data_IF_660493270526
#
_entry.id   IF_660493270526
#
_cell.length_a   1.000
_cell.length_b   1.000
_cell.length_c   1.000
_cell.angle_alpha   90.00
_cell.angle_beta   90.00
_cell.angle_gamma   90.00
#
_symmetry.space_group_name_H-M   'P 1'
#
loop_
_entity.id
_entity.type
_entity.pdbx_description
1 polymer ?
#
# COMPACT_ATOMS: atom_id res chain seq x y z
N UNK A 1 2.87 4.16 -21.65
CA UNK A 1 3.51 5.45 -21.64
C UNK A 1 5.00 6.08 -21.86
N UNK A 2 5.22 6.80 -22.40
CA UNK A 2 6.56 7.09 -22.23
C UNK A 2 7.37 7.78 -21.18
N UNK A 3 8.33 7.13 -20.41
CA UNK A 3 8.90 7.93 -19.12
C UNK A 3 10.15 8.67 -19.98
N UNK A 4 9.65 10.07 -19.42
CA UNK A 4 10.24 11.25 -19.88
C UNK A 4 11.89 11.04 -19.52
N UNK A 5 12.73 11.95 -20.42
CA UNK A 5 13.76 11.83 -20.44
C UNK A 5 14.85 12.18 -19.08
N UNK A 6 15.52 11.00 -18.91
CA UNK A 6 16.70 11.45 -17.76
C UNK A 6 17.13 12.45 -17.86
N UNK A 7 17.23 13.99 -17.11
CA UNK A 7 18.15 15.06 -17.00
C UNK A 7 18.97 14.93 -15.92
N UNK A 8 20.00 15.31 -16.21
CA UNK A 8 21.21 15.90 -15.17
C UNK A 8 21.13 16.93 -14.74
N UNK A 9 20.89 17.51 -13.45
CA UNK A 9 21.11 18.65 -12.56
C UNK A 9 22.02 19.28 -12.30
N UNK A 10 22.57 20.31 -13.13
CA UNK A 10 24.14 21.06 -12.80
C UNK A 10 23.66 22.36 -12.06
N UNK A 11 24.42 22.51 -10.89
CA UNK A 11 24.66 23.44 -10.30
C UNK A 11 25.84 24.21 -10.54
N UNK A 12 25.62 25.34 -11.04
CA UNK A 12 26.49 26.13 -12.06
C UNK A 12 27.97 26.21 -11.00
N UNK A 13 28.86 25.42 -11.75
CA UNK A 13 30.68 25.20 -11.57
C UNK A 13 30.98 24.31 -12.55
N UNK A 14 31.41 24.42 -13.21
CA UNK A 14 33.04 23.92 -14.22
C UNK A 14 32.69 21.97 -15.48
N UNK A 15 32.05 21.77 -16.10
CA UNK A 15 31.64 20.51 -16.65
C UNK A 15 32.63 19.36 -16.43
N UNK A 16 31.91 18.11 -15.82
CA UNK A 16 32.95 17.15 -16.79
C UNK A 16 31.59 16.68 -17.26
N UNK A 17 31.68 16.19 -18.65
CA UNK A 17 30.76 15.25 -19.42
C UNK A 17 30.80 14.17 -18.96
N UNK A 18 29.70 13.28 -18.16
CA UNK A 18 29.16 12.40 -18.17
C UNK A 18 27.85 11.92 -19.06
N UNK A 19 27.96 10.28 -18.89
CA UNK A 19 26.99 9.88 -19.90
C UNK A 19 25.55 10.03 -19.79
N UNK A 20 25.30 10.20 -20.97
CA UNK A 20 23.45 10.20 -20.75
C UNK A 20 22.57 9.53 -21.03
N UNK A 21 22.08 8.65 -19.93
CA UNK A 21 21.49 7.70 -19.89
C UNK A 21 19.90 7.88 -20.88
N UNK A 22 19.93 7.28 -21.89
CA UNK A 22 18.72 7.26 -22.92
C UNK A 22 18.05 5.68 -21.98
N UNK A 23 17.16 5.77 -21.95
CA UNK A 23 16.36 4.64 -21.83
C UNK A 23 16.14 3.50 -23.14
N UNK A 24 16.25 2.59 -23.20
CA UNK A 24 15.47 1.85 -24.49
C UNK A 24 14.06 1.73 -24.47
N UNK A 25 13.39 2.19 -25.70
CA UNK A 25 12.45 1.81 -26.65
C UNK A 25 12.30 0.42 -26.78
N UNK A 26 11.17 -0.04 -26.03
CA UNK A 26 11.30 -1.91 -25.99
C UNK A 26 11.14 -2.35 -27.68
N UNK A 27 12.05 -2.99 -27.49
CA UNK A 27 12.21 -4.32 -28.32
C UNK A 27 13.64 -4.87 -28.60
N UNK A 28 13.86 -6.53 -28.31
CA UNK A 28 14.77 -6.80 -28.76
C UNK A 28 16.25 -7.42 -27.92
N UNK A 29 16.13 -8.82 -27.34
CA UNK A 29 16.92 -9.67 -26.46
C UNK A 29 18.47 -9.66 -27.21
N UNK A 30 19.25 -10.57 -26.49
CA UNK A 30 19.80 -10.24 -25.27
C UNK A 30 21.63 -10.62 -25.61
N UNK A 31 22.04 -9.81 -25.10
CA UNK A 31 23.93 -10.15 -25.07
C UNK A 31 24.06 -10.02 -23.25
N UNK A 32 25.10 -11.39 -23.44
CA UNK A 32 25.69 -12.11 -22.19
C UNK A 32 26.95 -11.43 -22.00
N UNK A 33 27.31 -11.08 -20.81
CA UNK A 33 28.58 -11.48 -20.21
C UNK A 33 28.34 -11.40 -18.82
N UNK A 34 28.81 -12.02 -18.02
CA UNK A 34 29.83 -12.76 -17.24
C UNK A 34 29.68 -12.14 -15.95
N UNK A 35 29.99 -12.66 -14.80
CA UNK A 35 29.65 -11.89 -13.28
C UNK A 35 31.09 -13.27 -13.26
N UNK A 36 31.94 -13.04 -12.40
CA UNK A 36 33.09 -13.71 -11.94
C UNK A 36 32.64 -13.51 -10.24
N UNK A 37 32.82 -14.73 -9.63
CA UNK A 37 32.72 -14.95 -8.48
C UNK A 37 33.72 -14.18 -7.18
N UNK A 38 33.30 -14.41 -6.40
CA UNK A 38 34.08 -14.29 -5.18
C UNK A 38 33.40 -12.85 -4.24
N UNK A 39 32.69 -13.40 -3.06
CA UNK A 39 33.08 -12.97 -1.30
C UNK A 39 31.79 -13.71 -0.39
N UNK A 40 31.90 -15.15 0.09
CA UNK A 40 30.82 -14.93 0.76
C UNK A 40 31.78 -15.11 2.03
N UNK A 41 31.33 -13.56 3.07
CA UNK A 41 31.43 -13.18 4.43
C UNK A 41 30.09 -13.14 5.43
N UNK A 42 29.97 -14.17 5.94
CA UNK A 42 28.75 -14.18 6.93
C UNK A 42 28.56 -12.80 7.70
N UNK A 43 27.88 -12.15 7.65
CA UNK A 43 27.11 -11.47 8.62
C UNK A 43 25.73 -11.69 9.35
N UNK A 44 25.71 -12.15 10.10
CA UNK A 44 24.45 -12.43 11.13
C UNK A 44 23.57 -11.61 11.33
N UNK A 45 23.22 -11.30 10.25
CA UNK A 45 21.68 -10.34 10.63
C UNK A 45 20.96 -10.51 11.69
N UNK A 46 21.07 -9.63 12.76
CA UNK A 46 19.98 -9.80 13.67
C UNK A 46 18.78 -9.05 13.20
N UNK A 47 17.82 -10.07 13.61
CA UNK A 47 16.45 -9.82 13.03
C UNK A 47 16.08 -8.26 13.07
N UNK A 48 15.51 -7.49 12.37
CA UNK A 48 15.01 -6.55 13.17
C UNK A 48 13.64 -6.63 13.57
N UNK A 49 14.02 -6.01 15.30
CA UNK A 49 12.19 -6.35 15.86
C UNK A 49 11.17 -5.27 15.51
N UNK A 50 10.04 -5.80 15.39
CA UNK A 50 8.73 -5.33 14.28
C UNK A 50 9.37 -3.87 15.17
N UNK A 51 9.72 -2.71 14.55
CA UNK A 51 9.24 -1.53 14.80
C UNK A 51 7.97 -1.18 14.89
N UNK A 52 8.20 -0.46 16.03
CA UNK A 52 6.63 0.06 16.60
C UNK A 52 6.24 1.00 16.01
N UNK A 53 4.86 0.51 15.22
CA UNK A 53 4.23 2.13 14.67
C UNK A 53 3.56 2.74 15.30
N UNK A 54 4.59 3.95 16.06
CA UNK A 54 4.63 4.57 17.05
C UNK A 54 3.71 5.67 16.69
N UNK A 55 1.83 5.02 16.37
CA UNK A 55 0.56 6.36 16.28
C UNK A 55 -0.02 5.57 16.91
N UNK A 56 -0.74 5.92 18.27
CA UNK A 56 -1.75 5.03 19.01
C UNK A 56 -3.14 5.45 18.11
N UNK A 57 -4.05 4.62 17.76
CA UNK A 57 -5.05 4.75 16.96
C UNK A 57 -5.95 5.85 17.70
N UNK A 58 -6.16 6.63 16.82
CA UNK A 58 -7.02 7.68 18.15
C UNK A 58 -8.65 7.53 18.40
N UNK A 59 -8.70 6.87 19.33
CA UNK A 59 -9.71 6.59 19.56
C UNK A 59 -10.68 8.36 20.07
N UNK A 60 -12.10 8.33 19.54
CA UNK A 60 -13.02 9.34 20.44
C UNK A 60 -12.73 9.39 21.45
N UNK A 61 -12.39 10.59 22.54
CA UNK A 61 -12.39 11.04 23.34
C UNK A 61 -13.53 11.28 23.71
N UNK A 62 -14.72 11.61 24.75
CA UNK A 62 -15.82 12.12 25.02
C UNK A 62 -15.27 14.08 25.59
N UNK A 63 -16.04 14.94 25.39
CA UNK A 63 -15.65 16.35 25.92
C UNK A 63 -15.81 16.66 27.18
N UNK A 64 -14.89 16.87 28.12
CA UNK A 64 -14.99 17.72 29.12
C UNK A 64 -14.05 17.38 30.51
N UNK A 65 -13.46 18.30 30.61
CA UNK A 65 -13.02 18.16 32.20
C UNK A 65 -11.88 19.74 32.40
N UNK A 66 -11.22 20.70 33.31
CA UNK A 66 -11.06 21.74 32.71
C UNK A 66 -9.37 22.13 33.56
N UNK A 67 -8.73 23.22 33.29
CA UNK A 67 -7.35 23.44 33.29
C UNK A 67 -6.48 23.25 34.85
N UNK A 68 -5.53 22.72 34.87
CA UNK A 68 -4.11 22.86 35.72
C UNK A 68 -2.86 23.33 35.38
N UNK A 69 -2.55 24.59 36.17
CA UNK A 69 -1.69 25.63 36.13
C UNK A 69 -0.40 25.11 35.40
N UNK A 70 0.40 26.17 34.59
CA UNK A 70 1.52 26.12 33.92
C UNK A 70 2.93 26.45 34.79
N UNK A 71 3.87 25.56 35.18
CA UNK A 71 5.06 26.08 35.78
C UNK A 71 5.75 27.37 34.74
N UNK A 72 6.45 28.21 35.67
CA UNK A 72 7.12 29.42 34.98
C UNK A 72 8.48 29.10 34.01
N UNK A 73 8.89 30.01 33.59
CA UNK A 73 9.90 30.04 32.50
C UNK A 73 11.34 29.92 32.82
N UNK A 74 12.34 28.78 32.83
CA UNK A 74 13.85 29.04 32.80
C UNK A 74 14.20 29.55 31.65
N UNK A 75 15.20 30.44 32.42
CA UNK A 75 16.56 31.28 31.76
C UNK A 75 16.97 30.68 30.94
N UNK A 76 17.47 31.17 29.37
CA UNK A 76 17.95 30.60 27.91
C UNK A 76 19.43 30.09 28.62
N UNK A 77 19.61 29.03 28.43
CA UNK A 77 21.13 28.02 27.99
C UNK A 77 21.31 28.38 26.44
N UNK A 78 22.35 28.66 26.16
CA UNK A 78 23.04 28.87 24.33
C UNK A 78 23.37 27.12 24.09
N UNK A 79 22.59 26.95 23.32
CA UNK A 79 23.19 25.12 22.58
C UNK A 79 22.97 25.41 21.33
N UNK A 80 23.47 25.22 20.66
CA UNK A 80 23.72 24.94 19.01
C UNK A 80 23.53 24.17 18.66
N UNK A 81 21.95 24.24 17.94
CA UNK A 81 21.71 22.71 17.25
C UNK A 81 20.18 23.19 16.18
N UNK A 82 20.76 23.69 15.33
CA UNK A 82 20.17 24.75 14.57
C UNK A 82 19.47 23.17 13.32
N UNK A 83 18.46 22.38 13.88
CA UNK A 83 17.48 21.15 13.10
C UNK A 83 16.98 22.32 11.92
N UNK A 84 17.28 22.61 11.16
CA UNK A 84 16.45 23.53 9.82
C UNK A 84 15.91 22.58 9.30
N UNK A 85 14.62 22.54 9.55
CA UNK A 85 14.16 22.11 8.32
C UNK A 85 14.33 22.62 6.89
N UNK A 86 14.27 21.66 5.68
CA UNK A 86 14.86 21.78 4.54
C UNK A 86 14.09 22.89 3.81
N UNK A 87 14.49 24.18 3.42
CA UNK A 87 13.90 25.08 2.98
C UNK A 87 13.31 24.62 1.33
N UNK A 88 12.49 25.75 1.05
CA UNK A 88 12.06 25.29 -0.50
C UNK A 88 13.59 25.18 -1.56
N UNK A 89 13.73 23.78 -2.38
CA UNK A 89 14.79 23.76 -3.25
C UNK A 89 14.44 23.61 -4.53
N UNK A 90 15.78 24.10 -5.54
CA UNK A 90 15.75 24.32 -7.08
C UNK A 90 15.92 23.08 -7.75
N UNK A 91 15.94 22.04 -8.60
CA UNK A 91 16.04 20.99 -9.61
C UNK A 91 15.58 21.29 -10.35
N UNK A 92 16.80 21.54 -11.41
CA UNK A 92 16.33 21.72 -12.96
C UNK A 92 15.13 22.87 -13.12
N UNK A 93 14.06 22.03 -13.74
CA UNK A 93 13.09 23.29 -13.80
C UNK A 93 11.68 23.47 -12.98
N UNK A 94 12.34 22.56 -11.43
CA UNK A 94 11.18 22.57 -10.34
C UNK A 94 11.57 23.35 -9.31
N UNK A 95 10.87 23.56 -8.64
CA UNK A 95 10.94 24.11 -7.04
C UNK A 95 10.37 23.04 -5.84
N UNK A 96 10.94 22.64 -5.27
CA UNK A 96 10.55 21.45 -4.61
C UNK A 96 10.64 22.19 -3.10
N UNK A 97 9.11 21.53 -2.62
CA UNK A 97 8.44 21.92 -1.24
C UNK A 97 8.47 21.14 -0.18
N UNK A 98 9.18 20.91 0.75
CA UNK A 98 9.30 19.74 1.69
C UNK A 98 7.54 19.57 2.23
N UNK A 99 7.41 18.69 2.21
CA UNK A 99 6.07 18.00 3.07
C UNK A 99 6.63 17.77 4.06
N UNK A 100 5.70 18.62 4.94
CA UNK A 100 6.19 18.42 7.19
C UNK A 100 6.12 17.04 7.22
N UNK A 101 5.00 16.04 6.72
CA UNK A 101 4.57 14.65 7.44
C UNK A 101 5.50 13.72 6.59
N UNK A 102 6.29 13.76 5.58
CA UNK A 102 6.96 12.62 4.98
C UNK A 102 8.44 13.08 4.57
N UNK A 103 9.23 12.49 5.31
CA UNK A 103 10.60 13.17 4.82
C UNK A 103 10.55 12.41 3.50
N UNK A 104 11.53 12.82 2.53
CA UNK A 104 12.30 12.52 1.19
C UNK A 104 10.79 12.34 0.35
N UNK A 105 9.93 13.23 0.83
CA UNK A 105 8.62 13.60 -0.30
C UNK A 105 8.40 14.96 -0.51
N UNK A 106 8.40 15.83 -1.60
CA UNK A 106 8.27 17.13 -1.86
C UNK A 106 7.38 16.76 -2.82
N UNK A 107 6.39 18.54 -2.69
CA UNK A 107 5.91 19.08 -4.04
C UNK A 107 6.66 19.38 -4.31
N UNK A 108 6.38 19.27 -5.77
CA UNK A 108 7.41 20.07 -6.90
C UNK A 108 6.63 20.90 -7.84
N UNK A 109 6.71 21.99 -8.20
CA UNK A 109 5.73 22.74 -8.89
C UNK A 109 6.87 22.95 -9.95
N UNK A 110 6.57 22.83 -11.73
CA UNK A 110 7.26 23.60 -12.59
C UNK A 110 6.81 24.87 -13.18
N UNK A 111 8.27 25.26 -12.88
CA UNK A 111 8.33 26.92 -13.17
C UNK A 111 8.05 27.05 -14.51
N UNK A 112 8.16 26.92 -15.07
CA UNK A 112 7.70 26.89 -16.52
C UNK A 112 6.08 27.01 -17.11
N UNK A 113 5.62 25.86 -16.51
CA UNK A 113 3.93 25.55 -16.55
C UNK A 113 2.80 25.46 -15.72
N UNK A 114 3.35 25.74 -14.17
CA UNK A 114 2.97 25.69 -13.16
C UNK A 114 2.04 24.46 -12.56
N UNK A 115 2.58 23.19 -13.63
CA UNK A 115 2.50 21.88 -13.65
C UNK A 115 2.60 21.33 -12.06
N UNK A 116 1.97 20.96 -11.06
CA UNK A 116 1.88 20.80 -9.86
C UNK A 116 2.28 18.68 -9.65
N UNK A 117 3.46 18.36 -9.38
CA UNK A 117 4.08 17.03 -9.30
C UNK A 117 3.93 17.16 -7.68
N UNK A 118 4.71 15.34 -7.80
CA UNK A 118 4.85 14.83 -6.29
C UNK A 118 6.33 14.41 -6.49
N UNK A 119 7.53 14.47 -6.10
CA UNK A 119 9.02 14.50 -6.10
C UNK A 119 9.53 13.17 -5.16
N UNK A 120 9.56 12.14 -4.89
CA UNK A 120 10.33 11.01 -4.20
C UNK A 120 11.69 11.16 -4.53
N UNK A 121 12.82 11.50 -3.11
CA UNK A 121 13.90 11.38 -3.67
C UNK A 121 14.67 10.44 -3.03
N UNK A 122 15.79 9.84 -3.63
CA UNK A 122 16.25 8.49 -3.28
C UNK A 122 17.65 8.73 -3.21
N UNK A 123 18.73 8.30 -2.80
CA UNK A 123 20.08 7.66 -2.76
C UNK A 123 20.27 7.45 -4.24
N UNK A 124 21.67 7.97 -4.73
CA UNK A 124 21.83 7.59 -6.31
C UNK A 124 22.21 6.61 -6.38
N UNK A 125 22.74 5.44 -5.16
CA UNK A 125 23.09 4.11 -4.94
C UNK A 125 21.95 3.10 -5.40
N UNK A 126 21.11 3.22 -4.73
CA UNK A 126 19.68 2.95 -4.55
C UNK A 126 18.47 3.18 -5.15
N UNK A 127 18.39 3.96 -6.02
CA UNK A 127 17.32 4.64 -6.84
C UNK A 127 16.78 3.01 -7.92
N UNK A 128 17.97 2.72 -8.61
CA UNK A 128 17.50 1.95 -9.46
C UNK A 128 16.37 0.54 -8.91
N UNK A 129 17.14 -0.11 -8.22
CA UNK A 129 16.34 -0.80 -7.38
C UNK A 129 14.64 -0.35 -6.67
N UNK A 130 14.66 1.02 -6.53
CA UNK A 130 13.66 1.29 -6.04
C UNK A 130 12.44 1.69 -7.08
N UNK A 131 13.05 2.40 -8.60
CA UNK A 131 12.53 2.29 -9.80
C UNK A 131 11.89 1.02 -10.94
N UNK A 132 13.12 0.17 -10.38
CA UNK A 132 12.71 -1.05 -10.90
C UNK A 132 11.33 -1.71 -11.58
N UNK A 133 10.64 -1.62 -10.37
CA UNK A 133 8.97 -2.04 -10.41
C UNK A 133 8.43 -1.12 -11.48
N UNK A 134 8.31 -0.35 -11.61
CA UNK A 134 7.43 0.98 -12.57
C UNK A 134 8.21 0.59 -13.70
N UNK A 135 9.26 0.42 -13.85
CA UNK A 135 9.57 -0.10 -15.51
C UNK A 135 9.28 -1.22 -16.01
N UNK A 136 9.32 -2.16 -15.06
CA UNK A 136 9.06 -3.50 -15.21
C UNK A 136 7.57 -3.47 -15.71
N UNK A 137 6.39 -2.93 -14.77
CA UNK A 137 5.05 -2.73 -15.10
C UNK A 137 4.60 -2.26 -16.38
N UNK A 138 3.77 -3.08 -17.22
CA UNK A 138 3.35 -2.76 -18.38
C UNK A 138 2.42 -1.21 -17.66
N UNK A 139 2.08 0.16 -17.91
CA UNK A 139 1.06 0.97 -17.60
C UNK A 139 -0.18 0.37 -17.51
N UNK A 140 -0.72 0.82 -16.49
CA UNK A 140 -2.09 0.64 -16.01
C UNK A 140 -2.75 1.68 -15.45
N UNK A 141 -3.92 1.84 -15.63
CA UNK A 141 -4.80 3.12 -15.27
C UNK A 141 -5.39 3.44 -13.82
N UNK A 142 -4.75 2.39 -12.96
CA UNK A 142 -4.61 2.63 -11.31
C UNK A 142 -3.22 1.87 -10.80
N UNK A 143 -2.58 2.20 -11.24
CA UNK A 143 -1.32 2.45 -10.93
C UNK A 143 -0.52 3.73 -11.16
N UNK A 144 0.07 4.35 -10.55
CA UNK A 144 1.11 4.87 -10.79
C UNK A 144 2.57 5.47 -11.64
N UNK A 145 2.18 5.73 -12.94
CA UNK A 145 3.84 6.26 -13.43
C UNK A 145 4.70 6.66 -13.11
N UNK A 146 5.98 6.82 -13.31
CA UNK A 146 7.13 8.20 -13.23
C UNK A 146 6.81 8.71 -14.63
N UNK A 147 6.77 10.22 -14.11
CA UNK A 147 6.62 11.21 -15.25
C UNK A 147 8.28 10.99 -15.61
N UNK A 148 8.65 11.62 -14.34
CA UNK A 148 10.16 11.77 -14.56
C UNK A 148 11.60 11.81 -14.06
N UNK A 149 12.44 11.42 -14.24
CA UNK A 149 13.73 11.21 -13.53
C UNK A 149 14.93 12.33 -13.42
N UNK A 150 15.05 13.00 -12.65
CA UNK A 150 16.51 13.73 -12.71
C UNK A 150 17.37 13.32 -11.47
N UNK A 151 18.73 13.30 -12.07
CA UNK A 151 19.84 12.73 -11.11
C UNK A 151 20.83 13.79 -11.11
N UNK A 152 21.22 13.74 -10.04
CA UNK A 152 22.15 14.99 -9.10
C UNK A 152 23.15 13.95 -8.76
N UNK A 153 24.38 14.49 -8.30
CA UNK A 153 25.49 13.80 -7.98
C UNK A 153 25.30 12.68 -7.23
N UNK A 154 24.59 12.55 -6.00
CA UNK A 154 24.15 11.97 -4.49
C UNK A 154 22.77 11.59 -4.67
N UNK A 155 21.39 12.18 -5.10
CA UNK A 155 20.41 12.00 -5.09
C UNK A 155 19.86 11.63 -6.51
N UNK A 156 19.32 11.02 -6.66
CA UNK A 156 18.13 10.60 -7.84
C UNK A 156 16.61 11.72 -7.21
N UNK A 157 15.78 12.38 -8.23
CA UNK A 157 14.54 12.72 -8.16
C UNK A 157 13.49 12.42 -8.66
N UNK A 158 12.76 11.50 -8.47
CA UNK A 158 11.72 10.99 -9.22
C UNK A 158 10.24 11.45 -9.19
N UNK A 159 9.61 11.75 -10.06
CA UNK A 159 8.67 12.82 -10.38
C UNK A 159 7.50 11.69 -10.61
N UNK A 160 6.41 12.32 -10.28
CA UNK A 160 5.39 11.53 -10.25
C UNK A 160 3.75 12.48 -10.08
N UNK A 161 2.59 12.04 -10.99
CA UNK A 161 1.62 12.80 -10.82
C UNK A 161 1.25 13.52 -9.05
N UNK A 162 0.21 14.38 -9.52
CA UNK A 162 -0.21 14.31 -7.82
C UNK A 162 -1.53 14.01 -7.37
N UNK A 163 -1.47 13.54 -6.51
CA UNK A 163 -2.46 12.89 -5.80
C UNK A 163 -3.75 14.54 -4.97
N UNK A 164 -5.02 13.71 -4.53
CA UNK A 164 -5.74 14.10 -4.20
C UNK A 164 -6.25 13.67 -3.03
N UNK A 165 -5.66 13.61 -2.13
CA UNK A 165 -5.62 12.43 -1.18
C UNK A 165 -5.87 10.54 -1.17
N UNK A 166 -5.65 10.10 0.07
CA UNK A 166 -5.66 8.66 0.43
C UNK A 166 -7.37 8.03 0.66
N UNK A 167 -7.19 7.48 0.40
CA UNK A 167 -8.61 5.97 0.47
C UNK A 167 -8.56 5.79 1.85
N UNK A 168 -7.77 5.74 2.81
CA UNK A 168 -7.62 5.24 3.85
C UNK A 168 -8.84 7.09 5.09
N UNK A 169 -7.72 7.92 4.57
CA UNK A 169 -8.60 9.19 5.35
C UNK A 169 -9.59 9.99 4.80
N UNK A 170 -10.15 8.92 3.12
CA UNK A 170 -11.29 9.07 2.54
C UNK A 170 -12.51 8.37 3.40
N UNK A 171 -12.26 6.97 4.10
CA UNK A 171 -13.32 5.96 4.41
C UNK A 171 -13.44 6.63 5.79
N UNK A 172 -12.36 7.27 6.59
CA UNK A 172 -11.96 7.76 8.10
C UNK A 172 -12.98 8.93 8.06
N UNK A 173 -13.40 9.82 6.99
CA UNK A 173 -13.78 10.98 7.14
C UNK A 173 -15.58 10.64 6.60
N UNK A 174 -15.65 9.85 5.96
CA UNK A 174 -16.89 8.98 6.01
C UNK A 174 -17.86 8.22 6.59
N UNK A 175 -17.04 7.89 7.54
CA UNK A 175 -16.96 6.53 8.71
C UNK A 175 -17.28 4.90 7.96
N UNK A 176 -17.86 5.14 6.88
CA UNK A 176 -18.15 3.91 5.96
C UNK A 176 -18.46 4.36 4.12
N UNK A 177 -18.84 3.51 3.51
CA UNK A 177 -18.82 3.58 1.90
C UNK A 177 -20.10 2.98 1.69
N UNK A 178 -21.29 3.38 0.82
CA UNK A 178 -22.46 2.38 0.29
C UNK A 178 -21.54 1.32 -0.37
N UNK A 179 -22.23 0.24 -0.67
CA UNK A 179 -21.89 -0.57 -1.07
C UNK A 179 -21.28 -0.72 -2.89
N UNK A 180 -22.46 0.55 -2.89
CA UNK A 180 -22.37 0.79 -4.73
C UNK A 180 -20.77 2.06 -4.99
N UNK A 181 -20.88 2.37 -3.84
CA UNK A 181 -19.59 3.47 -4.08
C UNK A 181 -18.07 2.53 -3.81
N UNK A 182 -18.37 1.83 -2.69
CA UNK A 182 -17.22 0.73 -2.53
C UNK A 182 -16.94 -0.21 -3.60
N UNK A 183 -17.68 -0.81 -4.28
CA UNK A 183 -17.87 -1.49 -5.77
C UNK A 183 -16.97 -0.81 -6.54
N UNK A 184 -17.50 0.33 -6.89
CA UNK A 184 -16.90 1.03 -7.49
C UNK A 184 -15.28 1.42 -7.29
N UNK A 185 -14.73 2.00 -6.36
CA UNK A 185 -13.43 2.04 -6.25
C UNK A 185 -12.75 0.78 -5.80
N UNK A 186 -13.21 -0.32 -4.81
CA UNK A 186 -12.68 -1.52 -4.35
C UNK A 186 -12.27 -2.57 -6.20
N UNK A 187 -13.11 -2.43 -7.12
CA UNK A 187 -12.83 -2.69 -8.13
C UNK A 187 -11.36 -2.27 -8.91
N UNK A 188 -11.57 -0.99 -8.64
CA UNK A 188 -9.96 -0.49 -9.25
C UNK A 188 -9.11 -0.71 -8.13
N UNK A 189 -9.04 -0.73 -6.62
CA UNK A 189 -7.85 -1.40 -6.02
C UNK A 189 -7.55 -3.05 -6.48
N UNK A 190 -8.80 -3.86 -6.41
CA UNK A 190 -7.94 -5.66 -7.31
C UNK A 190 -7.45 -5.11 -8.72
N UNK A 191 -8.35 -4.54 -9.45
CA UNK A 191 -7.43 -4.55 -10.76
C UNK A 191 -6.20 -4.12 -10.87
N UNK A 192 -5.55 -3.05 -10.33
CA UNK A 192 -4.17 -2.79 -9.86
C UNK A 192 -3.13 -4.22 -9.26
N UNK A 193 -3.87 -4.56 -8.17
CA UNK A 193 -3.71 -6.04 -7.54
C UNK A 193 -3.26 -6.84 -8.63
N UNK A 194 -4.49 -6.77 -8.95
CA UNK A 194 -4.47 -8.30 -10.40
C UNK A 194 -3.11 -8.10 -11.64
N UNK A 195 -3.16 -6.86 -12.21
CA UNK A 195 -2.23 -6.44 -12.61
C UNK A 195 -0.91 -6.57 -12.44
N UNK A 196 -0.77 -6.04 -11.17
CA UNK A 196 1.06 -6.68 -10.32
C UNK A 196 1.03 -8.28 -10.25
N UNK A 197 0.19 -8.68 -10.17
CA UNK A 197 0.22 -10.35 -9.68
C UNK A 197 0.33 -10.79 -11.21
N UNK A 198 -0.35 -10.31 -12.26
CA UNK A 198 0.16 -11.46 -13.70
C UNK A 198 1.54 -10.76 -14.07
N UNK A 199 1.96 -9.78 -13.56
CA UNK A 199 3.07 -9.14 -14.18
C UNK A 199 4.29 -9.87 -13.25
N UNK A 200 3.81 -10.60 -11.99
CA UNK A 200 4.97 -11.45 -11.62
C UNK A 200 5.67 -10.59 -9.90
N UNK A 201 4.77 -9.43 -9.76
CA UNK A 201 5.05 -8.43 -8.75
C UNK A 201 3.69 -8.90 -7.47
N UNK A 202 4.52 -8.82 -6.60
CA UNK A 202 3.77 -9.35 -5.23
C UNK A 202 3.88 -7.51 -4.36
N UNK A 203 2.64 -6.86 -3.88
CA UNK A 203 2.91 -6.01 -3.20
C UNK A 203 3.25 -5.50 -1.72
N UNK A 204 3.29 -7.30 -0.81
CA UNK A 204 3.75 -7.64 0.45
C UNK A 204 3.01 -6.45 1.72
N UNK A 205 2.90 -5.26 1.63
CA UNK A 205 2.35 -4.53 2.04
C UNK A 205 1.47 -3.43 1.81
N UNK A 206 -0.03 -4.18 1.25
CA UNK A 206 -1.10 -3.56 1.29
C UNK A 206 -2.11 -3.20 2.14
N UNK A 207 -2.32 -1.69 1.86
CA UNK A 207 -3.22 -0.93 2.84
C UNK A 207 -3.77 0.02 2.18
N UNK A 208 -5.60 0.62 2.43
CA UNK A 208 -6.01 1.82 2.14
C UNK A 208 -5.21 3.08 1.80
N UNK A 209 -4.39 3.00 2.57
CA UNK A 209 -3.28 4.63 2.43
C UNK A 209 -1.91 4.72 1.35
N UNK A 210 -2.15 3.20 0.53
CA UNK A 210 -1.08 3.07 -0.69
C UNK A 210 -2.07 3.11 -1.60
N UNK A 211 -3.04 3.35 -1.40
CA UNK A 211 -3.70 3.82 -2.99
C UNK A 211 -4.83 5.59 -2.63
N UNK A 212 -4.46 6.13 -3.65
CA UNK A 212 -4.70 7.64 -3.83
C UNK A 212 -5.48 8.17 -5.01
N UNK A 213 -6.03 8.88 -4.83
CA UNK A 213 -7.14 9.45 -5.91
C UNK A 213 -6.38 10.28 -6.93
N UNK A 214 -6.70 9.78 -8.35
CA UNK A 214 -5.98 10.47 -9.40
C UNK A 214 -6.68 11.80 -9.88
N UNK A 215 -8.16 11.92 -9.30
CA UNK A 215 -8.87 13.39 -9.36
C UNK A 215 -9.16 13.58 -8.44
N UNK A 216 -9.81 14.97 -8.65
CA UNK A 216 -10.31 15.84 -7.32
C UNK A 216 -11.84 15.23 -6.64
N UNK A 217 -12.18 15.21 -8.31
CA UNK A 217 -13.93 14.69 -7.62
C UNK A 217 -13.68 12.96 -7.23
N UNK A 218 -12.44 12.65 -6.43
CA UNK A 218 -12.40 10.97 -5.63
C UNK A 218 -13.08 9.92 -6.49
N UNK A 219 -13.28 9.76 -7.75
CA UNK A 219 -13.62 9.13 -8.16
C UNK A 219 -12.79 7.89 -8.99
N UNK A 220 -11.25 8.26 -9.18
CA UNK A 220 -10.55 7.30 -9.62
C UNK A 220 -9.23 7.18 -9.20
N UNK A 221 -9.07 5.77 -8.51
CA UNK A 221 -7.55 5.31 -7.50
C UNK A 221 -6.76 4.98 -8.57
N UNK A 222 -5.68 5.20 -7.72
CA UNK A 222 -3.99 4.70 -8.24
C UNK A 222 -3.21 4.21 -7.22
N UNK A 223 -2.86 2.76 -7.27
CA UNK A 223 -1.71 2.42 -6.30
C UNK A 223 -0.37 3.74 -6.39
N UNK A 224 -0.21 4.44 -5.26
CA UNK A 224 0.71 5.37 -4.74
C UNK A 224 2.51 5.10 -5.36
N UNK A 225 2.48 4.14 -4.59
CA UNK A 225 4.16 3.21 -4.80
C UNK A 225 4.26 2.15 -4.97
N UNK A 226 5.19 1.67 -5.83
CA UNK A 226 5.77 0.56 -5.60
C UNK A 226 7.10 0.16 -5.19
N UNK A 227 7.83 1.16 -4.47
CA UNK A 227 9.48 1.24 -3.99
C UNK A 227 9.45 -0.01 -2.98
N UNK A 228 8.67 -1.05 -2.27
CA UNK A 228 8.70 -2.15 -1.55
C UNK A 228 7.60 -3.18 -2.02
N UNK A 229 7.60 -3.35 -3.15
CA UNK A 229 7.46 -4.77 -3.81
C UNK A 229 8.20 -5.77 -3.99
N UNK A 230 7.47 -7.23 -3.92
CA UNK A 230 8.57 -8.44 -4.15
C UNK A 230 8.69 -8.32 -6.10
N UNK A 231 9.63 -8.42 -6.64
CA UNK A 231 9.88 -9.03 -8.14
C UNK A 231 9.95 -10.66 -8.05
N UNK A 232 9.04 -11.59 -8.45
CA UNK A 232 8.81 -12.82 -8.22
C UNK A 232 9.96 -13.02 -9.31
N UNK A 233 10.92 -14.37 -9.37
CA UNK A 233 10.99 -15.08 -10.47
C UNK A 233 10.69 -16.26 -10.57
N UNK A 234 10.02 -16.65 -11.75
CA UNK A 234 9.44 -17.87 -12.44
C UNK A 234 8.16 -18.11 -11.66
N UNK A 235 7.49 -18.91 -11.42
CA UNK A 235 5.97 -18.80 -10.99
C UNK A 235 6.17 -18.96 -9.44
N UNK A 236 6.79 -19.38 -8.59
CA UNK A 236 6.62 -19.54 -7.55
C UNK A 236 7.14 -18.02 -6.50
N UNK A 237 5.69 -17.50 -5.79
CA UNK A 237 5.48 -16.44 -5.34
C UNK A 237 5.51 -16.36 -3.52
N UNK A 238 6.49 -17.42 -3.23
CA UNK A 238 7.00 -17.87 -1.97
C UNK A 238 8.26 -16.60 -1.10
N UNK A 239 8.24 -16.15 -0.04
CA UNK A 239 8.57 -14.72 0.48
C UNK A 239 8.71 -15.38 1.62
N UNK A 240 9.19 -14.72 2.40
CA UNK A 240 9.83 -15.63 4.03
C UNK A 240 10.10 -13.87 4.61
N UNK A 241 10.20 -12.91 4.31
CA UNK A 241 10.52 -11.49 5.56
C UNK A 241 8.38 -11.18 5.87
N UNK A 242 8.63 -10.84 7.09
CA UNK A 242 7.75 -10.43 7.94
C UNK A 242 7.55 -9.29 8.12
N UNK A 243 7.27 -8.11 7.29
CA UNK A 243 6.95 -6.93 7.35
C UNK A 243 5.70 -6.33 7.09
N UNK A 244 4.67 -5.41 7.45
CA UNK A 244 3.42 -5.06 6.78
C UNK A 244 2.50 -4.15 7.97
N UNK A 245 1.64 -3.77 7.69
CA UNK A 245 0.91 -3.12 8.51
C UNK A 245 0.09 -4.37 9.98
N UNK A 246 0.28 -4.34 11.06
CA UNK A 246 -0.34 -5.59 11.93
C UNK A 246 -2.23 -5.71 11.85
N UNK A 247 -2.67 -4.71 11.06
CA UNK A 247 -4.26 -4.58 10.67
C UNK A 247 -4.59 -5.58 9.88
N UNK A 248 -3.64 -5.63 8.59
CA UNK A 248 -3.54 -5.76 6.99
C UNK A 248 -2.43 -7.42 7.53
N UNK A 249 -1.81 -7.92 8.10
CA UNK A 249 -1.45 -8.85 8.14
C UNK A 249 -2.04 -9.92 8.10
N UNK A 250 -1.64 -11.15 7.49
CA UNK A 250 -2.34 -12.42 7.13
C UNK A 250 -2.08 -13.46 8.28
N UNK A 251 -2.56 -14.63 8.28
CA UNK A 251 -2.65 -15.81 9.49
C UNK A 251 -1.15 -16.69 9.08
N UNK A 252 -1.14 -16.65 7.71
CA UNK A 252 0.24 -17.76 7.35
C UNK A 252 1.16 -16.55 7.74
N UNK A 253 1.66 -15.56 7.94
CA UNK A 253 2.35 -14.49 7.82
C UNK A 253 2.56 -14.55 9.46
N UNK A 254 1.98 -14.72 10.26
CA UNK A 254 2.13 -15.03 11.40
C UNK A 254 2.66 -16.23 12.31
N UNK A 255 1.96 -17.29 11.43
CA UNK A 255 2.53 -18.91 11.85
C UNK A 255 3.60 -19.82 10.87
N UNK A 256 3.77 -18.77 10.10
CA UNK A 256 4.54 -19.91 9.47
C UNK A 256 6.49 -19.39 10.02
N UNK A 257 7.26 -20.35 10.13
CA UNK A 257 8.84 -20.34 10.06
C UNK A 257 9.47 -20.17 9.30
N UNK A 258 8.98 -20.24 7.97
CA UNK A 258 9.02 -20.49 6.52
C UNK A 258 8.65 -19.29 5.94
N UNK A 259 8.36 -19.83 4.34
CA UNK A 259 7.84 -19.15 3.53
C UNK A 259 6.52 -19.25 3.24
N UNK A 260 5.93 -18.50 3.06
CA UNK A 260 4.23 -17.94 2.67
C UNK A 260 3.76 -17.32 0.72
N UNK A 261 3.33 -17.43 0.63
CA UNK A 261 2.42 -16.74 -0.54
C UNK A 261 2.06 -15.91 -0.31
N UNK A 262 3.21 -15.12 -1.22
CA UNK A 262 2.79 -13.34 -1.15
C UNK A 262 1.27 -12.98 -1.88
N UNK A 263 0.99 -13.74 -2.95
CA UNK A 263 0.17 -13.37 -3.70
C UNK A 263 -1.49 -13.79 -2.93
N UNK A 264 -1.23 -14.70 -1.84
CA UNK A 264 -2.49 -15.01 -1.25
C UNK A 264 -2.39 -14.48 0.02
N UNK A 265 -1.08 -13.18 0.40
CA UNK A 265 -1.26 -12.59 1.69
C UNK A 265 -2.12 -11.17 1.15
N UNK A 266 -1.78 -10.88 0.01
CA UNK A 266 -2.01 -9.50 -0.92
C UNK A 266 -3.39 -9.64 -1.04
N UNK A 267 -3.76 -10.75 -1.21
CA UNK A 267 -5.68 -11.33 -1.29
C UNK A 267 -6.22 -10.88 0.26
N UNK A 268 -5.71 -11.82 1.21
CA UNK A 268 -6.13 -11.19 2.73
C UNK A 268 -6.27 -10.03 2.68
N UNK A 269 -5.33 -9.21 2.57
CA UNK A 269 -4.96 -7.37 2.85
C UNK A 269 -6.13 -6.75 2.35
N UNK A 270 -6.65 -7.22 0.67
CA UNK A 270 -7.81 -6.86 -0.15
C UNK A 270 -8.99 -6.98 0.53
N UNK A 271 -9.64 -8.08 1.61
CA UNK A 271 -10.65 -8.47 1.97
C UNK A 271 -10.51 -7.71 3.55
N UNK A 272 -9.34 -7.43 4.15
CA UNK A 272 -8.93 -6.58 5.58
C UNK A 272 -9.69 -4.60 4.62
N UNK A 273 -9.16 -4.67 3.17
CA UNK A 273 -9.66 -3.42 2.79
C UNK A 273 -10.98 -3.60 2.32
N UNK A 274 -11.54 -4.61 1.79
CA UNK A 274 -12.93 -3.84 1.68
C UNK A 274 -13.89 -4.23 2.96
N UNK A 275 -13.51 -5.19 3.82
CA UNK A 275 -14.39 -5.32 5.04
C UNK A 275 -14.58 -3.54 6.22
N UNK A 276 -13.10 -3.14 5.70
CA UNK A 276 -12.81 -1.54 6.12
C UNK A 276 -13.98 -0.62 4.65
N UNK A 277 -14.15 -0.76 4.05
CA UNK A 277 -14.61 0.05 2.86
C UNK A 277 -16.46 -0.01 3.29
N UNK A 278 -16.71 -1.24 3.97
CA UNK A 278 -18.26 -1.32 3.93
C UNK A 278 -18.75 -1.19 5.81
N UNK A 279 -17.47 -1.81 6.44
CA UNK A 279 -17.79 -1.86 8.20
C UNK A 279 -17.88 -0.57 9.13
N UNK A 280 -16.60 0.29 7.99
CA UNK A 280 -15.75 1.55 8.71
C UNK A 280 -14.53 1.52 10.11
N UNK A 281 -14.73 -0.13 10.50
CA UNK A 281 -13.55 -0.59 10.70
C UNK A 281 -12.84 -1.59 10.63
N UNK A 282 -11.74 -2.40 11.04
CA UNK A 282 -10.77 -3.42 10.74
C UNK A 282 -11.97 -4.63 11.70
N UNK A 283 -11.96 -5.58 10.60
CA UNK A 283 -12.44 -7.23 11.11
C UNK A 283 -11.91 -7.34 12.12
N UNK A 284 -10.76 -7.70 12.99
CA UNK A 284 -9.67 -8.12 13.53
C UNK A 284 -9.36 -6.65 14.70
N UNK A 285 -9.27 -6.70 15.78
CA UNK A 285 -9.02 -5.35 16.22
C UNK A 285 -8.98 -5.70 18.14
N UNK A 286 -7.69 -5.49 18.50
CA UNK A 286 -7.55 -5.04 19.55
C UNK A 286 -6.43 -4.13 20.35
N UNK A 287 -6.00 -3.71 21.29
CA UNK A 287 -5.75 -2.66 21.63
C UNK A 287 -4.47 -3.21 22.33
N UNK A 288 -4.26 -4.78 22.53
CA UNK A 288 -2.82 -5.42 22.59
C UNK A 288 -2.58 -6.13 21.52
N UNK A 289 -1.38 -6.34 21.17
CA UNK A 289 -0.81 -6.65 19.49
C UNK A 289 -1.11 -8.33 19.47
N UNK A 290 -0.84 -8.90 20.94
CA UNK A 290 -0.93 -10.33 20.89
C UNK A 290 -2.36 -11.42 20.87
N UNK A 291 -3.25 -10.17 21.99
CA UNK A 291 -4.69 -10.33 21.19
C UNK A 291 -5.00 -10.35 19.72
N UNK A 292 -4.29 -9.41 19.32
CA UNK A 292 -4.95 -9.04 17.62
C UNK A 292 -4.06 -10.22 16.77
N UNK A 293 -3.35 -10.09 17.01
CA UNK A 293 -2.40 -11.85 16.56
C UNK A 293 -3.33 -12.51 16.56
N UNK A 294 -3.94 -13.46 17.67
CA UNK A 294 -4.70 -13.97 18.36
C UNK A 294 -5.36 -14.48 17.64
N UNK A 295 -6.75 -13.24 17.27
CA UNK A 295 -7.87 -13.15 16.63
C UNK A 295 -8.13 -13.28 14.73
N UNK A 296 -6.59 -12.73 14.94
CA UNK A 296 -6.14 -12.92 12.92
C UNK A 296 -5.94 -14.59 12.53
N UNK A 297 -5.06 -15.33 13.76
CA UNK A 297 -4.66 -16.81 13.78
C UNK A 297 -5.96 -17.47 13.61
N UNK A 298 -6.97 -17.02 14.39
CA UNK A 298 -8.11 -17.78 14.44
C UNK A 298 -8.91 -17.39 13.37
N UNK A 299 -8.96 -16.48 12.48
CA UNK A 299 -10.11 -16.23 11.51
C UNK A 299 -11.31 -15.44 12.17
N UNK A 300 -11.54 -15.40 13.17
CA UNK A 300 -12.91 -14.91 13.85
C UNK A 300 -13.20 -13.93 13.56
N UNK A 301 -14.28 -13.06 13.09
CA UNK A 301 -14.71 -11.53 12.61
C UNK A 301 -16.46 -11.62 12.32
N UNK A 302 -16.92 -10.92 12.96
CA UNK A 302 -18.31 -10.22 12.81
C UNK A 302 -18.55 -9.76 11.38
N UNK A 303 -19.64 -9.80 10.23
CA UNK A 303 -20.06 -9.61 9.66
C UNK A 303 -21.25 -8.50 10.00
N UNK A 304 -21.52 -7.61 9.81
CA UNK A 304 -22.92 -6.38 10.34
C UNK A 304 -24.06 -6.68 9.56
N UNK A 305 -25.02 -7.20 9.66
CA UNK A 305 -26.27 -7.60 9.31
C UNK A 305 -26.54 -6.42 8.05
N UNK A 306 -26.43 -5.14 7.99
CA UNK A 306 -26.70 -4.69 6.82
C UNK A 306 -26.00 -4.53 5.28
N UNK A 307 -24.72 -5.78 5.88
CA UNK A 307 -24.05 -5.75 4.78
C UNK A 307 -24.85 -7.07 3.70
N UNK A 308 -24.72 -6.57 2.39
CA UNK A 308 -25.20 -7.45 1.46
C UNK A 308 -24.71 -8.60 1.15
N UNK A 309 -25.75 -9.74 1.18
CA UNK A 309 -24.82 -11.42 1.24
C UNK A 309 -24.10 -11.52 0.24
N UNK A 310 -24.20 -11.19 -1.57
CA UNK A 310 -23.13 -10.94 -2.19
C UNK A 310 -21.98 -10.05 -1.54
N UNK A 311 -22.04 -9.34 -0.88
CA UNK A 311 -20.34 -8.73 -0.47
C UNK A 311 -19.91 -9.39 0.99
N UNK A 312 -20.79 -10.11 1.94
CA UNK A 312 -20.56 -11.37 2.85
C UNK A 312 -19.57 -11.94 2.15
N UNK A 313 -20.42 -13.03 1.38
CA UNK A 313 -19.79 -13.84 0.52
C UNK A 313 -18.61 -13.49 -0.08
N UNK A 314 -18.00 -12.07 -0.87
CA UNK A 314 -16.60 -11.84 -1.20
C UNK A 314 -16.01 -11.70 0.20
N UNK A 315 -16.47 -11.35 0.91
CA UNK A 315 -15.56 -10.97 2.63
C UNK A 315 -14.73 -12.05 2.81
N UNK A 316 -15.77 -13.10 3.05
CA UNK A 316 -15.63 -14.73 3.60
C UNK A 316 -14.80 -15.38 2.55
N UNK A 317 -14.79 -15.41 1.11
CA UNK A 317 -13.77 -16.05 0.09
C UNK A 317 -12.85 -15.24 0.69
N UNK A 318 -12.38 -13.87 0.32
CA UNK A 318 -10.91 -13.27 0.49
C UNK A 318 -10.48 -13.81 2.15
N UNK A 319 -11.13 -13.28 3.36
CA UNK A 319 -10.82 -14.05 4.58
C UNK A 319 -10.73 -15.13 5.28
N UNK A 320 -10.25 -16.04 4.20
CA UNK A 320 -10.01 -17.78 4.48
C UNK A 320 -8.83 -18.12 5.51
N UNK A 321 -8.63 -18.57 6.13
CA UNK A 321 -7.75 -18.86 6.93
C UNK A 321 -6.81 -19.43 6.08
N UNK A 322 -6.84 -20.22 5.68
CA UNK A 322 -5.62 -21.14 4.35
C UNK A 322 -6.07 -20.25 3.42
N UNK A 323 -4.07 -19.86 2.93
CA UNK A 323 -4.07 -19.05 1.52
C UNK A 323 -4.54 -19.75 0.53
N UNK A 324 -4.91 -21.12 0.15
CA UNK A 324 -5.52 -21.96 -0.98
C UNK A 324 -6.62 -21.61 -1.45
N UNK A 325 -7.28 -21.64 0.00
CA UNK A 325 -9.08 -20.80 -0.45
C UNK A 325 -9.36 -20.37 -0.36
N UNK A 326 -8.19 -18.98 -0.90
CA UNK A 326 -8.61 -17.94 -1.12
C UNK A 326 -9.08 -17.39 -2.56
N UNK A 327 -9.61 -16.54 -3.19
CA UNK A 327 -9.58 -16.43 -4.88
C UNK A 327 -8.53 -15.58 -5.11
N UNK A 328 -8.06 -15.74 -6.16
CA UNK A 328 -7.22 -14.91 -6.65
C UNK A 328 -7.35 -13.69 -7.56
N UNK A 329 -6.83 -12.26 -7.75
CA UNK A 329 -6.80 -10.92 -7.84
C UNK A 329 -7.76 -11.26 -8.98
N UNK A 330 -8.08 -11.62 -10.05
CA UNK A 330 -8.30 -12.01 -10.65
C UNK A 330 -10.18 -12.65 -10.70
N UNK A 331 -9.91 -13.85 -9.90
CA UNK A 331 -11.55 -14.15 -10.01
C UNK A 331 -12.20 -13.06 -8.92
N UNK A 332 -11.49 -12.80 -8.09
CA UNK A 332 -12.10 -11.34 -7.52
C UNK A 332 -13.21 -10.38 -8.36
N UNK A 333 -12.18 -10.15 -9.56
CA UNK A 333 -13.02 -9.21 -10.57
C UNK A 333 -14.17 -10.16 -10.74
N UNK A 334 -14.08 -11.26 -11.14
CA UNK A 334 -15.62 -11.65 -11.61
C UNK A 334 -16.40 -12.28 -10.62
N UNK A 335 -16.26 -11.70 -9.12
CA UNK A 335 -17.45 -11.93 -8.10
C UNK A 335 -18.33 -10.86 -8.65
N UNK A 336 -20.01 -12.01 -8.61
CA UNK A 336 -21.11 -11.41 -8.93
C UNK A 336 -21.83 -10.04 -7.80
N UNK A 337 -21.09 -9.95 -6.59
CA UNK A 337 -20.89 -8.89 -6.10
C UNK A 337 -20.75 -6.93 -7.17
N UNK A 338 -19.74 -7.27 -7.97
CA UNK A 338 -19.42 -6.10 -8.81
C UNK A 338 -20.94 -5.89 -9.99
N UNK A 339 -21.61 -6.59 -10.20
CA UNK A 339 -22.52 -7.18 -11.05
C UNK A 339 -23.60 -6.29 -10.61
N UNK A 340 -23.83 -7.12 -9.59
CA UNK A 340 -25.41 -6.35 -8.99
C UNK A 340 -25.32 -4.95 -7.99
N UNK A 341 -24.03 -4.41 -8.28
CA UNK A 341 -24.22 -3.00 -7.34
C UNK A 341 -24.24 -2.31 -8.69
N UNK A 342 -23.97 -2.56 -9.54
CA UNK A 342 -23.92 -1.13 -11.01
C UNK A 342 -25.38 -1.52 -11.99
N UNK A 343 -25.79 -2.73 -11.11
CA UNK A 343 -27.44 -2.18 -12.41
C UNK A 343 -28.15 -0.96 -11.95
N UNK A 344 -28.56 -0.27 -12.55
CA UNK A 344 -29.74 0.59 -12.31
C UNK A 344 -31.14 0.56 -11.80
N UNK A 345 -31.43 0.62 -10.73
CA UNK A 345 -32.71 -0.11 -9.99
C UNK A 345 -32.35 -1.12 -8.65
N UNK A 346 -31.01 -0.93 -8.05
CA UNK A 346 -31.08 -1.94 -7.13
C UNK A 346 -31.11 -0.98 -5.45
N UNK A 347 -32.88 -0.86 -5.08
CA UNK A 347 -32.75 -0.63 -4.19
C UNK A 347 -32.65 -1.84 -3.08
N UNK A 348 -32.30 -1.02 -1.63
CA UNK A 348 -32.20 -2.05 -0.92
C UNK A 348 -33.77 -2.34 -0.33
N UNK A 349 -34.27 -3.01 -1.48
CA UNK A 349 -35.70 -3.55 -0.74
C UNK A 349 -35.03 -4.65 -0.16
N UNK A 350 -35.96 -4.92 1.30
CA UNK A 350 -36.18 -5.30 2.45
C UNK A 350 -37.30 -6.80 1.83
N UNK A 351 -36.60 -7.93 2.25
CA UNK A 351 -36.75 -9.19 2.19
C UNK A 351 -37.63 -9.94 0.93
N UNK A 352 -36.65 -10.55 0.18
CA UNK A 352 -36.98 -11.85 -0.64
C UNK A 352 -36.38 -13.18 0.51
N UNK A 353 -36.89 -13.48 0.81
CA UNK A 353 -36.69 -14.99 1.84
C UNK A 353 -35.46 -15.86 0.36
N UNK A 354 -34.71 -16.01 0.19
CA UNK A 354 -33.44 -16.76 -0.69
C UNK A 354 -33.03 -17.66 0.07
N UNK A 355 -34.09 -18.97 -0.28
CA UNK A 355 -34.02 -20.96 0.41
C UNK A 355 -32.36 -20.81 0.49
N UNK A 356 -31.16 -20.05 -0.02
CA UNK A 356 -30.17 -20.70 0.25
C UNK A 356 -29.80 -20.63 1.91
N UNK A 357 -30.02 -21.50 2.48
CA UNK A 357 -29.29 -21.65 3.51
C UNK A 357 -27.89 -21.78 3.37
N UNK A 358 -27.24 -20.88 3.86
CA UNK A 358 -25.36 -21.31 4.23
C UNK A 358 -26.06 -21.71 5.68
N UNK A 359 -25.30 -23.05 5.83
CA UNK A 359 -25.64 -23.46 6.67
C UNK A 359 -24.89 -23.07 8.11
N UNK A 360 -25.87 -22.55 8.95
CA UNK A 360 -24.80 -22.43 10.26
C UNK A 360 -23.91 -23.18 10.73
N UNK A 361 -22.45 -22.92 11.14
CA UNK A 361 -21.81 -23.88 11.68
C UNK A 361 -22.57 -24.04 13.18
N UNK A 362 -22.92 -25.31 13.33
CA UNK A 362 -23.03 -25.53 14.74
C UNK A 362 -21.77 -26.08 15.11
N UNK A 363 -21.97 -25.38 16.07
CA UNK A 363 -20.77 -25.69 17.33
C UNK A 363 -20.85 -26.67 17.59
N UNK A 364 -20.09 -28.18 17.12
CA UNK A 364 -19.91 -29.18 17.50
C UNK A 364 -18.83 -29.20 18.59
N UNK A 365 -19.46 -29.51 20.09
CA UNK A 365 -19.25 -29.61 21.13
C UNK A 365 -18.35 -30.65 21.37
N UNK A 366 -17.36 -31.02 20.83
CA UNK A 366 -16.25 -32.11 20.63
C UNK A 366 -14.89 -31.44 19.68
N UNK A 367 -14.09 -30.56 20.41
CA UNK A 367 -13.24 -30.12 19.99
C UNK A 367 -12.18 -31.02 20.79
N UNK A 368 -12.20 -31.74 21.68
CA UNK A 368 -11.40 -32.44 23.29
C UNK A 368 -10.75 -34.32 22.24
N UNK A 369 -11.39 -34.28 20.85
CA UNK A 369 -10.65 -35.48 20.36
C UNK A 369 -9.32 -35.41 19.34
N UNK A 370 -8.91 -34.32 19.19
CA UNK A 370 -8.01 -33.86 18.26
C UNK A 370 -6.54 -33.50 18.74
N UNK A 371 -6.76 -34.03 19.61
CA UNK A 371 -5.13 -33.68 20.97
C UNK A 371 -4.88 -34.96 21.85
N UNK A 372 -4.41 -35.83 21.16
CA UNK A 372 -3.81 -36.99 21.54
C UNK A 372 -2.77 -37.67 20.47
#
# INVERSE_FOLDING_TARGET
MRVGPVRSAMSGASQPRGPTLLLPAARGAPAKRLLDADDAAAVAAKCPRLSECSSPPDYLSPPGSPCSPQPPPAAPGSGDGSGSSPGPSRIADYLLLPLTEREHVSRALCIHTGRELRCKVFPIKHYQDKIRPYIQLPSHRNITGIVEVILGETKAYVFFEKDFGDMHSYVRSRKRLREEEASRLFKQIVSAVAHCHQSAIVLGDLKLRKFVFSTEERTQLRLESLEDTHIIKGEDDALSDKHGCPAYVSPEILNTTGTYSGKAADVWSLGVMLYTLLVGRYPFHDSDPSALFSKIRRGQFCIPDHISPKARCLIRSLLRREPSERLTALEILLHPWFESVLEPGYVDSEMGTSDQIVPEYQEDSDVSSFFC
#
